data_IF_564207482080
#
_entry.id   IF_564207482080
#
_cell.length_a   1.000
_cell.length_b   1.000
_cell.length_c   1.000
_cell.angle_alpha   90.00
_cell.angle_beta   90.00
_cell.angle_gamma   90.00
#
_symmetry.space_group_name_H-M   'P 1'
#
loop_
_entity.id
_entity.type
_entity.pdbx_description
1 polymer ?
#
# COMPACT_ATOMS: atom_id res chain seq x y z
N UNK A 1 21.27 5.24 24.68
CA UNK A 1 19.82 4.16 24.72
C UNK A 1 19.70 4.04 25.82
N UNK A 2 18.27 4.14 25.88
CA UNK A 2 17.34 4.01 27.61
C UNK A 2 17.45 2.64 27.70
N UNK A 3 18.08 2.52 28.85
CA UNK A 3 18.01 0.88 29.52
C UNK A 3 17.18 0.37 29.63
N UNK A 4 15.71 0.93 29.49
CA UNK A 4 14.15 0.30 29.60
C UNK A 4 13.97 -0.24 28.36
N UNK A 5 14.31 0.27 27.43
CA UNK A 5 14.61 -0.32 25.80
C UNK A 5 15.00 -1.72 25.61
N UNK A 6 16.46 -1.85 26.52
CA UNK A 6 16.84 -3.04 26.07
C UNK A 6 16.32 -3.64 27.23
N UNK A 7 16.07 -3.86 28.26
CA UNK A 7 15.44 -4.34 29.03
C UNK A 7 13.85 -5.27 28.31
N UNK A 8 13.30 -4.19 27.83
CA UNK A 8 12.25 -4.77 27.49
C UNK A 8 12.45 -5.59 26.17
N UNK A 9 13.48 -5.46 24.92
CA UNK A 9 13.69 -6.45 24.22
C UNK A 9 14.20 -7.42 25.00
N UNK A 10 14.85 -7.64 26.01
CA UNK A 10 15.57 -9.01 25.98
C UNK A 10 14.26 -9.60 27.06
N UNK A 11 13.45 -8.93 27.65
CA UNK A 11 12.26 -9.92 28.35
C UNK A 11 11.58 -10.24 26.90
N UNK A 12 11.06 -9.40 25.81
CA UNK A 12 10.75 -10.01 24.38
C UNK A 12 11.60 -11.23 24.10
N UNK A 13 12.64 -11.02 23.95
CA UNK A 13 13.17 -12.11 23.79
C UNK A 13 13.49 -13.39 24.28
N UNK A 14 13.74 -13.40 25.51
CA UNK A 14 13.27 -14.35 26.75
C UNK A 14 11.95 -15.37 26.12
N UNK A 15 10.95 -14.76 25.85
CA UNK A 15 9.53 -15.18 25.32
C UNK A 15 9.15 -15.50 24.31
N UNK A 16 10.34 -15.40 23.38
CA UNK A 16 10.20 -15.94 21.95
C UNK A 16 9.50 -14.58 21.12
N UNK A 17 9.43 -13.99 21.56
CA UNK A 17 8.87 -12.64 21.00
C UNK A 17 9.16 -11.76 19.92
N UNK A 18 9.22 -11.55 18.75
CA UNK A 18 10.22 -10.58 17.92
C UNK A 18 11.45 -11.87 17.52
N UNK A 19 11.11 -12.84 17.79
CA UNK A 19 12.47 -14.07 16.78
C UNK A 19 12.23 -13.65 15.17
N UNK A 20 13.61 -14.12 14.52
CA UNK A 20 12.96 -13.86 13.21
C UNK A 20 12.88 -14.90 12.64
N UNK A 21 11.60 -15.35 11.83
CA UNK A 21 10.91 -16.10 10.98
C UNK A 21 11.94 -16.31 9.48
N UNK A 22 12.84 -15.72 8.98
CA UNK A 22 13.66 -15.82 7.65
C UNK A 22 12.26 -15.19 6.75
N UNK A 23 13.19 -15.73 5.43
CA UNK A 23 12.10 -14.99 4.20
C UNK A 23 11.72 -16.56 3.60
N UNK A 24 10.39 -16.63 3.37
CA UNK A 24 9.28 -18.12 3.03
C UNK A 24 9.78 -18.12 1.31
N UNK A 25 9.83 -19.55 0.48
CA UNK A 25 10.49 -19.64 -0.59
C UNK A 25 8.76 -19.04 -1.82
N UNK A 26 7.60 -18.68 -0.99
CA UNK A 26 7.08 -18.42 -2.26
C UNK A 26 6.65 -16.64 -1.63
N UNK A 27 7.35 -15.77 -2.28
CA UNK A 27 6.86 -14.18 -1.50
C UNK A 27 5.84 -13.98 -2.72
N UNK A 28 4.80 -13.21 -2.31
CA UNK A 28 3.56 -12.30 -2.73
C UNK A 28 4.30 -10.72 -2.73
N UNK A 29 3.66 -10.62 -3.78
CA UNK A 29 4.38 -8.84 -4.09
C UNK A 29 2.55 -7.88 -3.62
N UNK A 30 2.44 -6.84 -2.48
CA UNK A 30 2.04 -6.17 -2.13
C UNK A 30 2.19 -4.65 -2.44
N UNK A 31 1.83 -4.16 -3.64
CA UNK A 31 1.54 -2.85 -4.33
C UNK A 31 0.35 -1.49 -3.40
N UNK A 32 1.11 -1.11 -2.33
CA UNK A 32 0.20 -0.72 -1.63
C UNK A 32 -0.17 1.24 -1.96
N UNK A 33 -1.42 1.47 -2.07
CA UNK A 33 -1.76 2.68 -2.54
C UNK A 33 -0.67 3.53 -3.95
N UNK A 34 -0.38 2.70 -4.76
CA UNK A 34 -0.28 2.88 -5.90
C UNK A 34 -1.42 3.80 -6.89
N UNK A 35 -2.11 4.56 -6.67
CA UNK A 35 -3.52 4.77 -7.29
C UNK A 35 -3.05 6.59 -7.64
N UNK A 36 -4.33 5.97 -8.66
CA UNK A 36 -3.75 7.26 -9.96
C UNK A 36 -3.78 8.88 -8.87
N UNK A 37 -4.58 9.27 -7.94
CA UNK A 37 -4.44 10.16 -6.65
C UNK A 37 -3.50 10.19 -6.04
N UNK A 38 -2.24 9.27 -6.18
CA UNK A 38 -0.92 9.49 -5.26
C UNK A 38 0.31 9.51 -6.14
N UNK A 39 0.38 8.76 -7.37
CA UNK A 39 1.39 8.48 -8.05
C UNK A 39 1.26 10.32 -9.36
N UNK A 40 -0.12 10.27 -9.48
CA UNK A 40 0.09 11.65 -10.67
C UNK A 40 0.76 13.39 -9.27
N UNK A 41 1.47 14.02 -9.89
CA UNK A 41 2.15 15.00 -9.99
C UNK A 41 1.26 15.75 -9.28
N UNK A 42 0.00 16.21 -10.50
CA UNK A 42 -0.79 17.15 -10.53
C UNK A 42 -2.02 16.89 -9.39
N UNK A 43 -2.06 15.99 -8.98
CA UNK A 43 -3.16 15.84 -7.90
C UNK A 43 -2.84 16.38 -6.29
N UNK A 44 -3.82 16.76 -6.08
CA UNK A 44 -3.27 17.42 -4.56
C UNK A 44 -3.10 16.60 -3.48
N UNK A 45 -2.56 14.80 -3.76
CA UNK A 45 -2.23 14.35 -3.00
C UNK A 45 -1.22 13.40 -3.45
N UNK A 46 -0.63 14.18 -4.52
CA UNK A 46 0.01 13.10 -5.65
C UNK A 46 1.81 14.16 -5.40
N UNK A 47 2.76 13.14 -6.35
CA UNK A 47 3.82 13.48 -6.10
C UNK A 47 4.48 12.89 -7.40
N UNK A 48 5.76 13.56 -7.44
CA UNK A 48 6.89 12.35 -8.80
C UNK A 48 7.44 11.08 -8.01
N UNK A 49 6.27 10.16 -8.61
CA UNK A 49 6.63 8.47 -8.17
C UNK A 49 7.33 8.03 -9.54
N UNK A 50 7.50 8.42 -10.20
CA UNK A 50 7.68 7.89 -11.74
C UNK A 50 8.76 6.79 -11.43
N UNK A 51 9.90 6.58 -10.65
CA UNK A 51 10.94 5.91 -10.80
C UNK A 51 10.59 4.85 -10.10
N UNK A 52 9.55 4.84 -9.01
CA UNK A 52 8.99 3.64 -8.23
C UNK A 52 7.46 2.98 -8.65
N UNK A 53 7.08 3.70 -9.89
CA UNK A 53 5.98 3.25 -10.49
C UNK A 53 6.74 1.95 -11.96
N UNK A 54 8.53 2.97 -12.58
CA UNK A 54 8.57 1.94 -13.33
C UNK A 54 9.36 0.60 -12.25
N UNK A 55 10.02 0.76 -11.20
CA UNK A 55 10.42 -0.30 -10.74
C UNK A 55 9.33 -1.36 -10.23
N UNK A 56 8.27 -0.75 -9.75
CA UNK A 56 6.94 -1.53 -9.37
C UNK A 56 6.82 -2.42 -10.82
N UNK A 57 6.36 -1.68 -11.57
CA UNK A 57 6.08 -2.78 -13.61
C UNK A 57 7.37 -3.42 -13.91
N UNK A 58 8.36 -3.35 -12.89
CA UNK A 58 9.27 -4.44 -13.19
C UNK A 58 8.89 -6.03 -12.68
N UNK A 59 9.32 -5.13 -11.06
CA UNK A 59 8.58 -6.37 -10.24
C UNK A 59 7.09 -7.28 -10.65
N UNK A 60 6.47 -6.46 -11.14
CA UNK A 60 5.19 -7.18 -11.49
C UNK A 60 5.40 -7.81 -12.51
N UNK A 61 6.40 -7.97 -13.71
CA UNK A 61 6.72 -9.10 -14.61
C UNK A 61 7.25 -9.88 -13.59
N UNK A 62 7.61 -9.65 -13.26
CA UNK A 62 9.29 -11.23 -12.93
C UNK A 62 7.82 -11.84 -11.71
N UNK A 63 7.23 -10.94 -10.84
CA UNK A 63 6.32 -11.76 -10.13
C UNK A 63 4.93 -12.75 -11.12
N UNK A 64 4.40 -12.04 -12.12
CA UNK A 64 3.63 -12.46 -13.22
C UNK A 64 3.95 -13.98 -13.92
N UNK A 65 5.53 -13.67 -14.48
CA UNK A 65 6.01 -14.70 -15.40
C UNK A 65 6.51 -15.67 -13.87
N UNK A 66 6.98 -15.75 -12.76
CA UNK A 66 7.09 -16.90 -11.93
C UNK A 66 5.66 -17.48 -11.46
N UNK A 67 4.31 -16.95 -11.85
CA UNK A 67 2.74 -17.12 -10.99
C UNK A 67 2.60 -17.02 -9.52
N UNK A 68 3.48 -15.80 -9.43
CA UNK A 68 3.52 -15.65 -7.62
C UNK A 68 2.22 -14.87 -7.49
N UNK A 69 1.86 -14.68 -6.49
CA UNK A 69 0.44 -13.62 -6.21
C UNK A 69 1.02 -12.58 -5.92
N UNK A 70 0.17 -11.59 -6.47
CA UNK A 70 -0.06 -9.98 -6.47
C UNK A 70 -0.95 -9.30 -6.03
N UNK A 71 -0.96 -8.57 -5.09
CA UNK A 71 -2.08 -7.78 -4.40
C UNK A 71 -1.78 -5.99 -4.43
N UNK A 72 -2.89 -5.63 -4.78
CA UNK A 72 -2.75 -4.25 -4.77
C UNK A 72 -3.85 -3.69 -3.71
N UNK A 73 -3.28 -2.72 -3.53
CA UNK A 73 -4.32 -2.11 -1.72
C UNK A 73 -4.71 -0.40 -2.68
N UNK A 74 -5.95 0.12 -2.65
CA UNK A 74 -6.06 1.23 -3.13
C UNK A 74 -6.69 2.13 -1.55
N UNK A 75 -7.17 3.34 -1.45
CA UNK A 75 -7.97 3.82 -0.77
C UNK A 75 -9.28 4.73 -1.46
N UNK A 76 -10.64 4.06 -1.47
CA UNK A 76 -11.61 4.94 -1.65
C UNK A 76 -12.60 5.13 -0.29
N UNK A 77 -13.21 6.50 -0.74
CA UNK A 77 -14.17 6.74 0.12
C UNK A 77 -15.99 7.06 -0.36
N UNK A 78 -16.72 6.39 0.31
CA UNK A 78 -17.90 6.56 -0.21
C UNK A 78 -18.35 8.37 -0.32
N UNK A 79 -19.56 8.09 -1.33
CA UNK A 79 -19.71 10.12 -1.25
C UNK A 79 -19.96 11.00 -0.03
N UNK A 80 -20.57 10.24 0.99
CA UNK A 80 -20.91 11.21 2.35
C UNK A 80 -19.67 11.11 3.16
N UNK A 81 -18.73 10.50 2.96
CA UNK A 81 -17.49 10.36 3.95
C UNK A 81 -17.84 9.38 4.96
N UNK A 82 -19.05 8.68 5.31
CA UNK A 82 -19.56 8.08 6.05
C UNK A 82 -18.34 7.53 7.08
N UNK A 83 -17.54 6.88 6.01
CA UNK A 83 -16.53 5.80 6.26
C UNK A 83 -15.07 6.30 6.45
N UNK A 84 -14.62 7.61 6.45
CA UNK A 84 -13.34 8.21 6.18
C UNK A 84 -13.16 8.80 7.65
N UNK A 85 -13.64 7.99 8.73
CA UNK A 85 -13.16 8.84 10.15
C UNK A 85 -13.19 10.13 10.22
N UNK A 86 -11.87 10.30 11.19
CA UNK A 86 -11.60 11.77 11.51
C UNK A 86 -10.52 12.04 11.10
N UNK A 87 -9.60 11.07 10.33
CA UNK A 87 -8.54 11.58 9.48
C UNK A 87 -8.50 12.52 8.34
N UNK A 88 -9.89 12.31 7.66
CA UNK A 88 -9.93 13.21 6.89
C UNK A 88 -10.18 14.98 7.06
N UNK A 89 -10.60 15.03 8.80
CA UNK A 89 -10.44 16.24 9.29
C UNK A 89 -9.72 16.95 8.79
N UNK A 90 -8.13 15.87 9.89
CA UNK A 90 -6.88 16.08 9.58
C UNK A 90 -6.10 16.56 8.17
N UNK A 91 -6.72 15.70 7.62
CA UNK A 91 -6.00 15.49 5.86
C UNK A 91 -7.50 15.90 4.91
N UNK A 92 -7.43 17.16 4.64
CA UNK A 92 -8.85 17.69 3.66
C UNK A 92 -8.90 17.33 2.46
N UNK A 93 -7.57 17.09 1.94
CA UNK A 93 -7.33 16.25 0.77
C UNK A 93 -7.57 15.18 0.26
N UNK A 94 -7.51 14.31 1.23
CA UNK A 94 -8.23 13.30 1.24
C UNK A 94 -9.74 12.92 0.44
N UNK A 95 -10.26 14.17 0.75
CA UNK A 95 -11.76 14.10 -0.28
C UNK A 95 -11.45 14.39 -1.49
N UNK A 96 -10.36 14.18 -2.26
CA UNK A 96 -10.53 13.76 -3.66
C UNK A 96 -10.61 11.95 -3.96
N UNK A 97 -10.29 11.44 -2.88
CA UNK A 97 -10.27 9.70 -3.24
C UNK A 97 -11.62 8.99 -3.32
N UNK A 98 -12.68 9.85 -3.79
CA UNK A 98 -14.04 9.14 -3.40
C UNK A 98 -13.88 7.61 -4.47
N UNK A 99 -14.94 6.76 -3.71
CA UNK A 99 -15.74 5.60 -4.63
C UNK A 99 -15.82 5.95 -6.49
N UNK A 100 -15.46 5.43 -7.53
CA UNK A 100 -15.49 5.31 -8.61
C UNK A 100 -14.88 6.54 -9.53
N UNK A 101 -13.97 7.28 -8.77
CA UNK A 101 -13.40 7.93 -9.14
C UNK A 101 -11.87 7.49 -9.67
N UNK A 102 -11.47 7.77 -11.25
CA UNK A 102 -9.96 7.57 -11.67
C UNK A 102 -9.25 7.86 -10.24
N UNK A 103 -8.81 9.09 -9.81
CA UNK A 103 -7.90 8.97 -8.63
C UNK A 103 -7.95 7.67 -7.55
N UNK A 104 -8.99 6.96 -7.33
CA UNK A 104 -8.83 6.16 -6.60
C UNK A 104 -8.30 4.77 -7.58
N UNK A 105 -8.60 4.82 -9.10
CA UNK A 105 -8.05 3.47 -9.55
C UNK A 105 -6.58 3.46 -9.36
N UNK A 106 -5.55 1.88 -9.81
CA UNK A 106 -4.61 1.79 -10.04
C UNK A 106 -3.74 2.30 -10.96
N UNK A 107 -2.82 2.78 -10.86
CA UNK A 107 -1.81 3.81 -12.22
C UNK A 107 -1.94 2.73 -13.35
N UNK A 108 -2.30 3.27 -13.85
CA UNK A 108 -2.36 2.38 -15.72
C UNK A 108 -0.98 2.16 -16.09
N UNK A 109 -0.45 2.33 -15.55
CA UNK A 109 1.35 1.71 -16.04
C UNK A 109 1.66 0.18 -15.25
N UNK A 110 0.76 0.17 -14.11
CA UNK A 110 1.14 -0.88 -12.60
C UNK A 110 -0.67 -1.50 -12.85
N UNK A 111 -1.52 -1.77 -14.05
CA UNK A 111 -2.49 -1.83 -13.76
C UNK A 111 -2.99 -3.46 -13.75
N UNK A 112 -3.69 -3.58 -12.59
CA UNK A 112 -4.37 -5.39 -12.36
C UNK A 112 -4.71 -5.70 -13.31
N UNK A 113 -4.41 -7.56 -13.52
CA UNK A 113 -4.57 -8.26 -13.92
C UNK A 113 -5.81 -8.73 -13.70
N UNK A 114 -6.50 -9.58 -14.87
CA UNK A 114 -7.64 -10.26 -14.29
C UNK A 114 -7.42 -11.69 -13.78
N UNK A 115 -8.05 -11.62 -12.25
CA UNK A 115 -7.33 -12.53 -11.03
C UNK A 115 -6.74 -11.90 -9.78
N UNK A 116 -6.06 -10.91 -10.37
CA UNK A 116 -4.93 -10.01 -9.56
C UNK A 116 -6.08 -9.30 -8.14
N UNK A 117 -5.90 -9.51 -6.81
CA UNK A 117 -6.62 -8.37 -6.24
C UNK A 117 -6.96 -7.27 -5.85
N UNK A 118 -7.66 -6.33 -6.01
CA UNK A 118 -7.52 -5.20 -5.03
C UNK A 118 -8.79 -4.64 -4.23
N UNK A 119 -7.70 -4.74 -2.67
CA UNK A 119 -8.19 -4.55 -1.52
C UNK A 119 -8.66 -2.90 -1.28
N UNK A 120 -10.00 -2.60 -1.26
CA UNK A 120 -10.14 -1.11 -0.37
C UNK A 120 -9.67 -1.05 0.94
N UNK A 121 -8.82 0.21 0.90
CA UNK A 121 -8.93 0.44 2.06
C UNK A 121 -9.90 1.59 2.74
N UNK A 122 -9.33 2.15 3.82
CA UNK A 122 -10.46 3.29 4.62
C UNK A 122 -9.77 4.49 5.27
#
# INVERSE_FOLDING_TARGET
>A
MNDWYESTRADYASKGLGSRSGYGIKPALLIVDFSNGFTDSTSPLGGDFDRQVAVTARLLTVFRDGQLPVVFTTVAYEPDFRDAGVFIKKVPSLSILLQGSHLVEIDDRIAPLKGESVIVNK
#
